data_IF_005085208006
#
_entry.id   IF_005085208006
#
_cell.length_a   1.000
_cell.length_b   1.000
_cell.length_c   1.000
_cell.angle_alpha   90.00
_cell.angle_beta   90.00
_cell.angle_gamma   90.00
#
_symmetry.space_group_name_H-M   'P 1'
#
loop_
_entity.id
_entity.type
_entity.pdbx_description
1 polymer ?
#
# COMPACT_ATOMS: atom_id res chain seq x y z
N UNK A 1 4.47 23.10 -24.58
CA UNK A 1 3.80 22.88 -23.58
C UNK A 1 2.28 22.52 -24.42
N UNK A 2 1.51 23.27 -25.04
CA UNK A 2 0.14 22.82 -25.37
C UNK A 2 0.29 21.63 -26.02
N UNK A 3 1.27 21.40 -26.67
CA UNK A 3 1.01 20.05 -27.46
C UNK A 3 1.55 18.83 -26.63
N UNK A 4 1.96 18.73 -25.76
CA UNK A 4 2.17 17.67 -24.75
C UNK A 4 1.29 17.25 -23.77
N UNK A 5 0.05 18.23 -23.39
CA UNK A 5 -0.88 17.98 -22.94
C UNK A 5 -1.84 17.70 -24.08
N UNK A 6 -1.89 18.26 -25.29
CA UNK A 6 -2.73 17.48 -25.86
C UNK A 6 -2.80 16.00 -26.53
N UNK A 7 -1.50 15.97 -26.53
CA UNK A 7 -0.53 14.02 -26.63
C UNK A 7 -1.41 12.93 -25.30
N UNK A 8 -1.73 13.80 -24.37
CA UNK A 8 -1.78 13.35 -23.05
C UNK A 8 -3.24 12.97 -23.15
N UNK A 9 -4.35 13.71 -23.10
CA UNK A 9 -5.64 13.51 -22.50
C UNK A 9 -6.04 12.63 -24.56
N UNK A 10 -5.12 12.87 -25.58
CA UNK A 10 -5.69 11.69 -26.77
C UNK A 10 -5.21 10.75 -26.09
N UNK A 11 -4.36 10.03 -25.48
CA UNK A 11 -3.68 8.90 -25.26
C UNK A 11 -4.83 8.11 -24.18
N UNK A 12 -4.71 8.94 -23.21
CA UNK A 12 -6.44 8.80 -21.87
C UNK A 12 -7.34 8.52 -22.64
N UNK A 13 -7.61 9.04 -24.04
CA UNK A 13 -9.33 8.67 -24.33
C UNK A 13 -9.01 7.37 -25.46
N UNK A 14 -8.04 7.10 -25.89
CA UNK A 14 -7.47 5.76 -26.21
C UNK A 14 -8.06 4.64 -25.31
N UNK A 15 -6.77 5.14 -24.47
CA UNK A 15 -6.39 3.85 -23.01
C UNK A 15 -8.29 3.51 -22.73
N UNK A 16 -9.11 4.37 -22.29
CA UNK A 16 -10.80 4.52 -21.80
C UNK A 16 -10.81 3.95 -23.16
N UNK A 17 -10.73 4.15 -24.37
CA UNK A 17 -12.00 3.21 -25.28
C UNK A 17 -11.50 1.69 -25.65
N UNK A 18 -9.88 1.37 -25.59
CA UNK A 18 -9.75 0.17 -25.00
C UNK A 18 -10.27 -0.65 -23.91
N UNK A 19 -10.17 0.19 -22.87
CA UNK A 19 -11.06 -0.59 -21.54
C UNK A 19 -12.33 -0.97 -21.70
N UNK A 20 -13.18 -0.11 -22.30
CA UNK A 20 -14.27 0.06 -22.54
C UNK A 20 -14.00 -1.29 -23.77
N UNK A 21 -13.56 -0.86 -24.40
CA UNK A 21 -13.98 -2.32 -25.62
C UNK A 21 -13.77 -3.90 -24.73
N UNK A 22 -12.71 -3.85 -23.69
CA UNK A 22 -12.25 -5.40 -23.45
C UNK A 22 -13.71 -5.40 -22.06
N UNK A 23 -14.26 -4.55 -21.59
CA UNK A 23 -15.22 -5.14 -20.53
C UNK A 23 -16.38 -5.13 -21.07
N UNK A 24 -17.14 -4.01 -22.14
CA UNK A 24 -18.27 -4.60 -22.70
C UNK A 24 -18.49 -4.85 -24.13
N UNK A 25 -17.63 -4.91 -24.91
CA UNK A 25 -17.14 -5.50 -26.26
C UNK A 25 -16.93 -6.34 -26.73
N UNK A 26 -15.83 -6.91 -25.77
CA UNK A 26 -14.49 -7.69 -26.20
C UNK A 26 -14.40 -9.02 -26.44
N UNK A 27 -14.82 -9.95 -27.46
CA UNK A 27 -14.09 -11.17 -27.79
C UNK A 27 -12.65 -11.28 -27.56
N UNK A 28 -12.36 -12.91 -27.49
CA UNK A 28 -11.13 -13.12 -27.13
C UNK A 28 -9.90 -12.20 -28.21
N UNK A 29 -10.82 -12.30 -29.46
CA UNK A 29 -9.97 -11.43 -30.57
C UNK A 29 -9.64 -10.26 -30.73
N UNK A 30 -10.24 -9.06 -29.63
CA UNK A 30 -10.78 -8.36 -29.58
C UNK A 30 -9.70 -7.63 -28.36
N UNK A 31 -9.48 -8.53 -27.46
CA UNK A 31 -8.63 -8.17 -26.37
C UNK A 31 -7.17 -8.69 -26.68
N UNK A 32 -7.47 -9.24 -27.31
CA UNK A 32 -5.86 -10.41 -28.06
C UNK A 32 -5.35 -8.55 -28.94
N UNK A 33 -5.77 -7.99 -29.82
CA UNK A 33 -5.77 -6.69 -30.62
C UNK A 33 -5.67 -5.76 -29.42
N UNK A 34 -6.60 -5.04 -28.73
CA UNK A 34 -5.78 -4.51 -27.79
C UNK A 34 -4.51 -4.19 -26.97
N UNK A 35 -4.28 -5.63 -26.74
CA UNK A 35 -2.67 -5.77 -25.99
C UNK A 35 -1.81 -5.39 -26.72
N UNK A 36 -2.10 -5.84 -28.19
CA UNK A 36 -0.85 -6.13 -29.36
C UNK A 36 -0.91 -4.50 -29.52
N UNK A 37 -1.80 -3.96 -29.68
CA UNK A 37 -2.08 -2.29 -29.90
C UNK A 37 -1.18 -1.58 -28.63
N UNK A 38 -1.50 -1.92 -27.71
CA UNK A 38 -1.09 -1.00 -26.39
C UNK A 38 0.56 -1.15 -26.42
N UNK A 39 1.18 -2.95 -26.51
CA UNK A 39 2.70 -2.95 -26.84
C UNK A 39 3.53 -2.32 -28.24
N UNK A 40 2.65 -2.11 -29.19
CA UNK A 40 3.35 -1.47 -30.34
C UNK A 40 3.33 -0.08 -29.99
N UNK A 41 2.05 0.36 -29.05
CA UNK A 41 2.41 1.85 -28.71
C UNK A 41 3.45 1.92 -27.80
N UNK A 42 3.79 1.57 -26.75
CA UNK A 42 4.69 1.34 -25.84
C UNK A 42 5.67 1.30 -26.32
N UNK A 43 6.07 0.19 -27.27
CA UNK A 43 7.35 0.15 -27.96
C UNK A 43 7.66 1.38 -29.04
N UNK A 44 6.71 2.29 -29.51
CA UNK A 44 7.35 3.17 -30.35
C UNK A 44 7.35 4.17 -29.49
N UNK A 45 6.84 4.79 -28.71
CA UNK A 45 6.87 5.76 -27.34
C UNK A 45 8.52 5.22 -26.63
N UNK A 46 8.93 4.15 -26.59
CA UNK A 46 10.30 3.65 -26.15
C UNK A 46 11.27 4.47 -26.89
N UNK A 47 11.32 4.02 -28.19
CA UNK A 47 12.10 4.53 -29.32
C UNK A 47 11.84 6.05 -29.13
N UNK A 48 10.98 6.79 -29.27
CA UNK A 48 10.63 8.24 -29.20
C UNK A 48 11.92 8.58 -28.20
N UNK A 49 11.57 8.09 -27.23
CA UNK A 49 12.39 8.57 -25.59
C UNK A 49 13.87 8.84 -26.11
N UNK A 50 14.62 9.50 -25.67
CA UNK A 50 16.20 9.44 -25.53
C UNK A 50 16.93 8.74 -24.54
N UNK A 51 16.65 7.91 -24.82
CA UNK A 51 17.48 6.74 -24.05
C UNK A 51 18.43 5.92 -24.31
N UNK A 52 19.57 5.54 -23.18
CA UNK A 52 20.45 4.37 -24.15
C UNK A 52 19.46 3.01 -24.99
N UNK A 53 20.95 2.79 -25.57
CA UNK A 53 19.89 1.63 -26.67
C UNK A 53 19.76 0.06 -26.11
N UNK A 54 20.39 0.03 -25.15
CA UNK A 54 20.56 -1.07 -24.43
C UNK A 54 19.41 -1.22 -23.71
N UNK A 55 18.97 -0.60 -22.94
CA UNK A 55 17.81 -0.30 -22.59
C UNK A 55 16.64 -0.19 -22.94
N UNK A 56 16.48 0.46 -24.15
CA UNK A 56 15.33 0.36 -24.90
C UNK A 56 14.98 -1.41 -25.36
N UNK A 57 16.26 -1.68 -25.80
CA UNK A 57 16.22 -3.89 -26.22
C UNK A 57 15.60 -4.14 -24.74
N UNK A 58 15.55 -3.63 -23.76
CA UNK A 58 15.05 -4.19 -22.43
C UNK A 58 14.05 -3.65 -22.04
N UNK A 59 13.46 -2.35 -22.75
CA UNK A 59 12.27 -2.29 -22.78
C UNK A 59 11.44 -3.00 -23.28
N UNK A 60 11.78 -2.90 -24.93
CA UNK A 60 11.09 -3.75 -25.84
C UNK A 60 10.42 -5.22 -24.86
N UNK A 61 11.76 -6.20 -24.97
CA UNK A 61 11.82 -6.91 -24.65
C UNK A 61 10.25 -7.55 -23.45
N UNK A 62 10.85 -6.38 -22.70
CA UNK A 62 9.87 -6.63 -21.25
C UNK A 62 8.43 -6.67 -21.71
N UNK A 63 8.12 -5.45 -22.70
CA UNK A 63 6.63 -4.66 -23.04
C UNK A 63 5.82 -6.27 -23.74
N UNK A 64 6.70 -7.14 -24.62
CA UNK A 64 6.44 -8.47 -25.18
C UNK A 64 5.77 -9.32 -24.70
N UNK A 65 6.88 -9.95 -23.47
CA UNK A 65 6.66 -10.40 -22.24
C UNK A 65 5.33 -10.17 -21.65
N UNK A 66 5.02 -8.85 -21.32
CA UNK A 66 3.97 -8.88 -20.79
C UNK A 66 2.77 -8.90 -21.58
N UNK A 67 3.06 -8.54 -22.69
CA UNK A 67 1.91 -8.67 -23.72
C UNK A 67 1.66 -10.44 -24.10
N UNK A 68 2.30 -11.34 -23.82
CA UNK A 68 2.78 -12.60 -23.90
C UNK A 68 1.56 -13.33 -22.80
N UNK A 69 2.07 -12.99 -21.50
CA UNK A 69 1.60 -13.28 -20.37
C UNK A 69 -0.12 -12.27 -20.20
N UNK A 70 -0.38 -11.32 -20.89
CA UNK A 70 -1.64 -11.03 -20.87
C UNK A 70 -2.37 -11.60 -22.14
N UNK A 71 -1.78 -12.22 -22.33
CA UNK A 71 -2.73 -12.85 -23.99
C UNK A 71 -3.10 -14.34 -23.29
N UNK A 72 -1.84 -14.86 -22.63
CA UNK A 72 -1.68 -16.21 -21.43
C UNK A 72 -3.20 -16.32 -20.90
N UNK A 73 -3.36 -15.14 -20.03
CA UNK A 73 -4.42 -14.79 -19.30
C UNK A 73 -5.58 -14.89 -19.46
N UNK A 74 -5.67 -14.21 -20.54
CA UNK A 74 -7.35 -13.86 -20.81
C UNK A 74 -7.86 -15.37 -21.70
N UNK A 75 -6.91 -16.27 -22.28
CA UNK A 75 -7.10 -17.22 -22.82
C UNK A 75 -7.48 -18.16 -21.70
N UNK A 76 -6.61 -18.58 -20.61
CA UNK A 76 -6.48 -19.29 -19.46
C UNK A 76 -7.74 -19.06 -18.39
N UNK A 77 -8.09 -18.13 -18.60
CA UNK A 77 -8.72 -17.17 -16.75
C UNK A 77 -10.67 -16.76 -17.88
N UNK A 78 -10.28 -15.75 -18.62
CA UNK A 78 -11.29 -14.77 -19.23
C UNK A 78 -12.20 -15.78 -20.14
N UNK A 79 -11.90 -16.30 -21.28
CA UNK A 79 -12.34 -16.83 -22.57
C UNK A 79 -12.45 -18.33 -22.52
N UNK A 80 -12.20 -19.19 -21.30
CA UNK A 80 -12.43 -20.69 -21.25
C UNK A 80 -14.05 -21.23 -21.51
N UNK A 81 -14.19 -21.91 -21.97
CA UNK A 81 -15.59 -22.52 -22.10
C UNK A 81 -16.30 -22.96 -21.10
N UNK A 82 -17.64 -23.18 -20.95
CA UNK A 82 -18.15 -23.83 -19.57
C UNK A 82 -17.72 -22.60 -18.32
N UNK A 83 -17.58 -21.70 -18.30
CA UNK A 83 -17.53 -20.56 -16.99
C UNK A 83 -18.89 -19.86 -16.87
N UNK A 84 -19.32 -19.46 -16.11
CA UNK A 84 -20.74 -18.50 -16.04
C UNK A 84 -20.56 -17.39 -16.40
N UNK A 85 -21.53 -16.39 -16.45
CA UNK A 85 -21.36 -15.30 -16.93
C UNK A 85 -20.47 -14.29 -16.27
N UNK A 86 -20.83 -14.38 -14.90
CA UNK A 86 -20.28 -13.74 -13.92
C UNK A 86 -18.28 -13.69 -13.78
N UNK A 87 -18.07 -15.32 -13.94
CA UNK A 87 -16.84 -15.56 -14.22
C UNK A 87 -16.20 -14.75 -14.98
N UNK A 88 -17.04 -15.08 -16.01
CA UNK A 88 -16.14 -14.48 -17.32
C UNK A 88 -16.32 -13.05 -17.47
N UNK A 89 -17.23 -12.02 -16.81
CA UNK A 89 -17.31 -10.81 -16.55
C UNK A 89 -16.21 -10.33 -15.61
N UNK A 90 -15.81 -10.63 -14.15
CA UNK A 90 -14.90 -11.02 -13.60
C UNK A 90 -13.23 -10.98 -14.44
N UNK A 91 -13.53 -11.68 -14.86
CA UNK A 91 -12.24 -11.98 -16.04
C UNK A 91 -11.99 -11.15 -17.03
N UNK A 92 -13.12 -10.60 -17.45
CA UNK A 92 -12.89 -8.82 -18.32
C UNK A 92 -12.37 -7.93 -17.41
N UNK A 93 -12.80 -7.55 -16.27
CA UNK A 93 -12.76 -6.66 -15.33
C UNK A 93 -10.97 -6.46 -15.20
N UNK A 94 -10.78 -7.82 -14.43
CA UNK A 94 -8.99 -8.04 -14.73
C UNK A 94 -8.17 -8.19 -16.19
N UNK A 95 -8.82 -8.59 -16.72
CA UNK A 95 -8.27 -8.35 -18.38
C UNK A 95 -8.10 -6.92 -18.91
N UNK A 96 -8.83 -6.06 -18.30
CA UNK A 96 -8.91 -4.42 -18.70
C UNK A 96 -7.80 -3.74 -17.38
N UNK A 97 -7.89 -4.26 -16.26
CA UNK A 97 -7.30 -3.86 -15.24
C UNK A 97 -5.70 -4.01 -15.54
N UNK A 98 -5.73 -5.15 -16.47
CA UNK A 98 -3.84 -5.36 -16.78
C UNK A 98 -3.24 -4.44 -17.93
N UNK A 99 -4.48 -3.59 -18.55
CA UNK A 99 -3.65 -3.04 -19.92
C UNK A 99 -3.10 -1.77 -19.51
N UNK A 100 -3.28 -1.21 -17.97
CA UNK A 100 -2.07 -0.51 -17.43
C UNK A 100 -0.91 -1.02 -16.68
N UNK A 101 -0.79 -2.03 -17.05
CA UNK A 101 0.46 -2.62 -16.78
C UNK A 101 1.97 -2.18 -17.28
N UNK A 102 2.13 -2.22 -19.15
CA UNK A 102 2.92 -1.87 -19.25
C UNK A 102 3.28 0.17 -19.17
N UNK A 103 2.19 1.19 -19.31
CA UNK A 103 2.54 2.17 -18.74
C UNK A 103 2.87 2.19 -17.39
N UNK A 104 2.42 1.77 -16.18
CA UNK A 104 3.13 1.69 -14.88
C UNK A 104 4.96 1.17 -14.98
N UNK A 105 4.81 0.24 -16.05
CA UNK A 105 6.31 0.04 -16.14
C UNK A 105 7.16 1.37 -17.18
N UNK A 106 6.75 1.85 -17.69
CA UNK A 106 7.15 3.45 -18.23
C UNK A 106 7.09 4.31 -17.05
N UNK A 107 6.19 4.44 -16.33
CA UNK A 107 6.16 5.55 -15.30
C UNK A 107 7.10 4.95 -13.96
N UNK A 108 7.46 3.97 -13.99
CA UNK A 108 8.44 3.48 -12.93
C UNK A 108 9.98 3.43 -12.87
N UNK A 109 10.37 3.16 -14.49
CA UNK A 109 11.49 3.31 -15.28
C UNK A 109 11.40 5.15 -15.53
N UNK A 110 10.68 5.84 -15.94
CA UNK A 110 10.55 7.48 -16.00
C UNK A 110 11.12 7.98 -14.73
N UNK A 111 10.29 7.87 -13.52
CA UNK A 111 10.07 8.31 -12.74
C UNK A 111 11.47 7.75 -11.59
N UNK A 112 12.02 7.14 -11.89
CA UNK A 112 13.29 6.50 -11.34
C UNK A 112 14.72 7.74 -11.77
N UNK A 113 14.20 8.44 -12.98
CA UNK A 113 15.19 9.10 -13.80
C UNK A 113 16.07 7.94 -14.32
N UNK A 114 16.67 8.44 -16.08
CA UNK A 114 17.60 7.38 -16.19
C UNK A 114 18.95 7.39 -15.14
N UNK A 115 18.84 6.98 -14.19
CA UNK A 115 20.22 6.54 -13.30
C UNK A 115 20.68 5.68 -13.72
N UNK A 116 21.66 5.81 -14.93
CA UNK A 116 22.97 5.10 -15.54
C UNK A 116 22.98 4.41 -14.43
N UNK A 117 22.63 2.72 -15.23
CA UNK A 117 22.90 1.73 -14.77
C UNK A 117 24.67 1.59 -15.57
N UNK A 118 25.66 2.04 -15.28
CA UNK A 118 26.66 2.18 -15.65
C UNK A 118 27.45 0.74 -15.44
N UNK A 119 27.14 -0.14 -16.12
CA UNK A 119 28.49 -1.30 -16.63
C UNK A 119 29.89 -0.74 -16.91
N UNK A 120 30.70 -0.60 -16.19
CA UNK A 120 31.88 0.36 -16.46
C UNK A 120 32.37 -0.52 -17.82
N UNK A 121 32.82 0.13 -18.65
CA UNK A 121 34.07 -0.50 -19.78
C UNK A 121 35.25 -1.11 -18.81
N UNK A 122 35.67 -1.82 -19.79
CA UNK A 122 37.03 -2.62 -19.56
C UNK A 122 38.47 -1.49 -19.05
N UNK A 123 37.93 -0.29 -19.59
CA UNK A 123 38.84 0.72 -19.63
C UNK A 123 38.49 1.78 -18.05
N UNK A 124 37.35 1.75 -17.74
CA UNK A 124 36.92 2.45 -16.61
C UNK A 124 37.08 1.46 -15.32
N UNK A 125 36.89 -0.12 -15.52
CA UNK A 125 37.34 -1.18 -14.27
C UNK A 125 38.43 -1.00 -13.72
N UNK A 126 39.39 -0.37 -14.27
CA UNK A 126 40.82 0.10 -13.97
C UNK A 126 41.15 1.29 -13.04
N UNK A 127 40.55 1.99 -13.12
CA UNK A 127 40.88 3.23 -12.14
C UNK A 127 39.25 3.68 -11.06
N UNK A 128 38.51 2.03 -11.07
CA UNK A 128 37.65 2.09 -9.53
C UNK A 128 38.49 2.03 -8.44
N UNK A 129 38.43 2.86 -7.98
CA UNK A 129 38.94 2.97 -6.50
C UNK A 129 38.87 1.80 -5.13
N UNK A 130 38.91 1.51 -4.21
CA UNK A 130 38.26 0.32 -3.35
C UNK A 130 36.83 0.49 -2.86
N UNK A 131 37.09 2.14 -2.85
CA UNK A 131 35.62 2.66 -2.13
C UNK A 131 34.79 2.75 -3.00
N UNK A 132 35.04 2.47 -3.73
CA UNK A 132 33.56 2.77 -5.68
C UNK A 132 33.67 1.01 -5.62
N UNK A 133 34.44 0.58 -5.39
CA UNK A 133 34.38 -1.08 -5.74
C UNK A 133 33.44 -1.66 -4.04
N UNK A 134 33.52 -1.30 -2.72
CA UNK A 134 32.79 -1.37 -1.78
C UNK A 134 31.14 -0.63 -1.95
N UNK A 135 30.98 0.71 -2.28
CA UNK A 135 30.04 1.06 -2.45
C UNK A 135 29.06 -0.08 -3.54
N UNK A 136 29.71 -0.10 -4.81
CA UNK A 136 29.12 -1.13 -5.47
C UNK A 136 28.59 -2.37 -5.21
N UNK A 137 29.40 -3.09 -4.35
CA UNK A 137 28.92 -3.95 -3.79
C UNK A 137 27.79 -3.35 -2.28
N UNK A 138 27.87 -2.84 -1.75
CA UNK A 138 27.36 -2.47 -0.64
C UNK A 138 26.05 -2.03 -1.81
N UNK A 139 25.47 -1.31 -2.62
CA UNK A 139 23.97 -1.40 -3.65
C UNK A 139 23.65 -2.29 -3.88
N UNK A 140 24.97 -3.65 -4.61
CA UNK A 140 24.10 -4.81 -4.70
C UNK A 140 23.48 -5.39 -3.78
N UNK A 141 24.50 -5.35 -2.74
CA UNK A 141 23.34 -6.28 -1.34
C UNK A 141 22.18 -5.52 -1.24
N UNK A 142 22.31 -4.28 -1.11
CA UNK A 142 21.15 -3.39 -0.87
C UNK A 142 19.92 -4.15 -1.59
N UNK A 143 20.05 -4.00 -3.18
CA UNK A 143 19.05 -4.19 -4.12
C UNK A 143 19.07 -5.74 -4.13
N UNK A 144 19.64 -6.58 -3.94
CA UNK A 144 19.42 -8.24 -3.67
C UNK A 144 18.71 -8.05 -2.48
N UNK A 145 18.95 -7.66 -1.12
CA UNK A 145 18.16 -7.45 -0.13
C UNK A 145 16.78 -7.02 -0.13
N UNK A 146 16.64 -6.38 -1.21
CA UNK A 146 15.00 -5.89 -1.54
C UNK A 146 14.24 -6.57 -2.60
N UNK A 147 15.22 -7.36 -3.31
CA UNK A 147 14.56 -7.96 -4.56
C UNK A 147 14.03 -9.78 -3.05
N UNK A 148 14.62 -10.01 -2.50
CA UNK A 148 14.59 -11.30 -1.40
C UNK A 148 13.57 -10.87 -0.87
N UNK A 149 13.52 -9.99 -0.21
CA UNK A 149 12.15 -9.25 0.62
C UNK A 149 10.99 -9.03 -0.49
N UNK A 150 11.22 -8.49 -1.64
CA UNK A 150 10.30 -8.73 -2.63
C UNK A 150 9.25 -10.10 -3.08
N UNK A 151 10.27 -10.85 -3.02
CA UNK A 151 9.88 -12.13 -3.22
C UNK A 151 9.29 -13.15 -1.90
N UNK A 152 10.02 -12.56 -0.92
CA UNK A 152 9.37 -13.42 0.29
C UNK A 152 7.98 -12.61 0.48
N UNK A 153 8.03 -11.67 0.27
CA UNK A 153 6.47 -10.74 0.39
C UNK A 153 5.26 -11.03 -0.92
N UNK A 154 5.42 -11.50 -1.58
CA UNK A 154 5.10 -12.01 -3.03
C UNK A 154 4.97 -13.43 -2.90
N UNK A 155 5.20 -14.42 -1.95
CA UNK A 155 5.04 -15.73 -1.90
C UNK A 155 3.90 -16.34 -2.17
N UNK A 156 3.81 -17.63 -2.79
CA UNK A 156 2.76 -18.26 -3.09
C UNK A 156 1.55 -18.42 -1.45
N UNK A 157 2.26 -19.14 -0.39
CA UNK A 157 1.83 -18.80 1.13
C UNK A 157 1.38 -17.48 1.34
N UNK A 158 2.00 -16.26 1.17
CA UNK A 158 1.58 -14.51 1.54
C UNK A 158 0.18 -14.56 0.65
N UNK A 159 0.38 -14.97 -1.04
CA UNK A 159 -0.53 -14.56 -1.93
C UNK A 159 -1.67 -15.48 -1.57
N UNK A 160 -1.40 -16.48 -1.30
CA UNK A 160 -3.10 -17.49 -0.71
C UNK A 160 -3.62 -16.67 0.82
N UNK A 161 -2.62 -16.51 1.74
CA UNK A 161 -3.42 -15.71 2.36
C UNK A 161 -4.06 -14.64 2.52
N UNK A 162 -3.75 -13.69 1.92
CA UNK A 162 -4.48 -12.42 1.54
C UNK A 162 -5.97 -12.81 0.00
N UNK A 163 -5.37 -14.01 -0.26
CA UNK A 163 -6.75 -14.01 -0.70
C UNK A 163 -7.85 -14.40 -0.13
N UNK A 164 -7.42 -15.67 0.84
CA UNK A 164 -8.09 -16.25 1.65
C UNK A 164 -8.47 -15.15 2.76
N UNK A 165 -8.21 -13.76 2.98
CA UNK A 165 -8.68 -12.68 3.86
C UNK A 165 -9.67 -12.04 2.85
N UNK A 166 -9.29 -12.14 1.72
CA UNK A 166 -9.79 -10.76 0.82
C UNK A 166 -11.20 -10.98 1.09
N UNK A 167 -12.17 -12.03 0.68
CA UNK A 167 -13.06 -12.21 1.15
C UNK A 167 -14.28 -11.91 2.29
N UNK A 168 -13.51 -11.41 3.10
CA UNK A 168 -13.83 -11.04 3.98
C UNK A 168 -13.77 -9.64 4.44
N UNK A 169 -13.28 -8.57 3.08
CA UNK A 169 -13.29 -7.68 3.01
C UNK A 169 -14.54 -6.65 2.78
N UNK A 170 -14.97 -5.86 2.77
CA UNK A 170 -15.89 -5.13 2.32
C UNK A 170 -15.58 -3.23 2.11
N UNK A 171 -15.97 -2.81 0.63
CA UNK A 171 -15.41 -1.37 0.70
C UNK A 171 -16.76 -0.84 -0.04
N UNK A 172 -17.80 -1.48 0.44
CA UNK A 172 -19.43 -0.13 0.10
C UNK A 172 -19.98 -0.65 1.74
N UNK A 173 -19.98 -1.47 2.32
CA UNK A 173 -20.82 -1.50 3.32
C UNK A 173 -19.84 -2.10 4.63
N UNK A 174 -20.58 -1.17 5.84
CA UNK A 174 -19.76 -1.53 7.33
C UNK A 174 -20.27 -3.32 7.42
N UNK A 175 -19.36 -3.34 7.88
CA UNK A 175 -19.26 -4.85 8.57
C UNK A 175 -18.78 -5.42 9.52
N UNK A 176 -17.79 -4.00 10.00
CA UNK A 176 -17.51 -4.59 11.69
C UNK A 176 -17.97 -3.36 12.49
N UNK A 177 -19.27 -3.84 13.31
CA UNK A 177 -19.93 -3.09 13.83
C UNK A 177 -19.69 -3.68 15.87
N UNK A 178 -19.79 -3.16 16.96
CA UNK A 178 -19.77 -3.47 17.97
C UNK A 178 -18.42 -4.76 18.55
N UNK A 179 -17.53 -4.49 18.17
CA UNK A 179 -16.05 -5.13 18.24
C UNK A 179 -15.79 -4.49 19.62
N UNK A 180 -15.79 -3.29 20.17
CA UNK A 180 -15.33 -2.80 21.07
C UNK A 180 -16.09 -2.84 21.94
N UNK A 181 -15.75 -3.18 22.63
CA UNK A 181 -16.56 -3.87 24.43
C UNK A 181 -16.90 -2.58 25.45
N UNK A 182 -17.82 -3.05 26.15
CA UNK A 182 -17.87 -2.01 27.18
C UNK A 182 -16.92 -1.81 28.36
N UNK A 183 -16.37 -3.02 28.71
CA UNK A 183 -14.59 -2.65 29.22
C UNK A 183 -14.13 -2.38 28.61
N UNK A 184 -13.48 -2.33 27.27
CA UNK A 184 -12.51 -1.36 26.27
C UNK A 184 -12.81 0.12 26.86
N UNK A 185 -14.03 0.24 26.56
CA UNK A 185 -14.25 1.81 26.48
C UNK A 185 -14.00 2.43 28.37
N UNK A 186 -14.21 1.75 29.33
CA UNK A 186 -14.46 1.63 30.99
C UNK A 186 -12.81 1.85 30.69
N UNK A 187 -11.87 0.97 30.35
CA UNK A 187 -10.50 0.94 30.15
C UNK A 187 -9.68 1.82 30.06
N UNK A 188 -10.56 2.59 28.76
CA UNK A 188 -10.18 3.72 28.11
C UNK A 188 -10.57 5.58 28.93
N UNK A 189 -11.57 5.06 29.72
CA UNK A 189 -12.14 5.91 30.34
C UNK A 189 -11.49 6.55 31.46
N UNK A 190 -10.65 5.59 31.76
CA UNK A 190 -9.94 6.04 33.21
C UNK A 190 -8.45 6.67 32.62
N UNK A 191 -7.96 6.80 31.53
CA UNK A 191 -6.82 7.71 31.38
C UNK A 191 -7.33 8.91 30.61
N UNK A 192 -9.00 9.57 31.04
CA UNK A 192 -9.10 10.59 30.21
C UNK A 192 -8.34 12.22 30.85
N UNK A 193 -8.22 12.10 32.21
CA UNK A 193 -7.51 13.00 32.54
C UNK A 193 -5.36 13.16 32.32
N UNK A 194 -5.44 12.23 31.63
CA UNK A 194 -3.80 12.00 30.83
C UNK A 194 -4.41 13.06 29.42
N UNK A 195 -2.99 13.66 30.25
CA UNK A 195 -3.64 15.33 28.62
C UNK A 195 -2.25 14.65 27.36
N UNK A 196 -2.84 13.84 27.02
CA UNK A 196 -1.52 12.97 25.83
C UNK A 196 -2.77 11.50 25.13
N UNK A 197 -2.48 11.90 24.44
CA UNK A 197 -2.50 10.68 23.20
C UNK A 197 -1.46 9.89 22.68
N UNK A 198 -1.82 8.68 22.55
CA UNK A 198 -0.27 7.88 22.29
C UNK A 198 -0.69 7.63 20.71
N UNK A 199 0.58 7.35 19.71
CA UNK A 199 0.07 7.24 18.87
C UNK A 199 1.12 6.22 18.84
N UNK A 200 1.13 4.95 18.02
CA UNK A 200 1.91 3.59 18.03
C UNK A 200 2.04 3.25 15.93
N UNK A 201 3.32 3.91 15.69
CA UNK A 201 3.57 2.92 14.45
C UNK A 201 4.22 1.27 14.46
N UNK A 202 4.05 0.85 13.75
CA UNK A 202 3.91 -0.64 14.12
C UNK A 202 4.98 -1.04 12.49
N UNK A 203 5.59 -2.24 12.96
CA UNK A 203 6.08 -2.99 11.63
C UNK A 203 5.65 -4.90 12.13
N UNK A 204 4.80 -4.99 11.76
CA UNK A 204 4.61 -6.17 12.04
C UNK A 204 4.64 -7.63 11.46
N UNK A 205 4.65 -7.05 10.23
CA UNK A 205 5.09 -8.56 9.10
C UNK A 205 3.75 -9.38 8.81
N UNK A 206 2.62 -8.87 8.78
CA UNK A 206 1.19 -8.75 8.26
C UNK A 206 1.43 -9.49 6.67
N UNK A 207 1.19 -10.40 6.10
CA UNK A 207 1.17 -10.74 4.72
C UNK A 207 1.22 -9.34 3.56
N UNK A 208 0.27 -8.72 4.09
CA UNK A 208 -0.64 -7.57 3.46
C UNK A 208 0.27 -6.24 3.60
N UNK A 209 1.11 -6.50 5.15
CA UNK A 209 2.25 -5.45 5.75
C UNK A 209 3.31 -5.65 4.57
N UNK A 210 3.45 -6.73 4.70
CA UNK A 210 4.83 -6.95 3.85
C UNK A 210 5.09 -6.76 1.90
N UNK A 211 3.87 -6.78 1.35
CA UNK A 211 3.22 -6.19 0.07
C UNK A 211 3.57 -4.62 0.22
N UNK A 212 2.84 -4.23 0.81
CA UNK A 212 2.29 -2.72 1.25
C UNK A 212 3.81 -2.19 1.55
N UNK A 213 4.65 -3.04 2.13
CA UNK A 213 6.16 -2.51 2.74
C UNK A 213 7.19 -2.47 1.19
N UNK A 214 6.80 -3.55 -0.03
CA UNK A 214 7.93 -3.55 -0.61
C UNK A 214 7.62 -2.46 -1.59
N UNK A 215 5.71 -1.43 -1.41
CA UNK A 215 5.48 -0.95 -2.54
C UNK A 215 5.83 0.72 -2.04
N UNK A 216 6.02 0.78 -0.71
CA UNK A 216 6.05 1.99 0.32
C UNK A 216 7.60 2.58 0.87
N UNK A 217 8.69 1.01 0.60
CA UNK A 217 10.03 1.38 1.08
C UNK A 217 10.08 1.51 2.21
N UNK A 218 8.95 1.83 3.25
CA UNK A 218 9.30 2.02 4.68
C UNK A 218 8.77 0.99 6.09
N UNK A 219 9.64 1.10 6.75
CA UNK A 219 9.71 -0.31 7.95
C UNK A 219 8.56 -0.02 8.58
N UNK A 220 7.95 1.27 9.14
CA UNK A 220 6.78 0.86 9.83
C UNK A 220 5.49 1.59 8.73
N UNK A 221 4.38 0.72 8.32
CA UNK A 221 3.76 0.52 7.58
C UNK A 221 1.87 0.27 8.40
N UNK A 222 2.02 0.36 9.66
CA UNK A 222 1.01 0.03 10.06
C UNK A 222 0.49 1.44 11.13
N UNK A 223 -0.48 2.19 11.72
CA UNK A 223 -0.50 3.12 12.66
C UNK A 223 -1.98 3.04 13.55
N UNK A 224 -1.67 3.19 15.14
CA UNK A 224 -2.96 2.71 15.89
C UNK A 224 -2.67 3.80 16.49
N UNK A 225 -3.95 3.83 17.40
CA UNK A 225 -3.56 5.01 18.33
C UNK A 225 -4.24 4.50 19.80
N UNK A 226 -3.71 5.11 20.41
CA UNK A 226 -3.85 4.50 22.18
C UNK A 226 -4.61 5.73 23.14
N UNK A 227 -5.44 5.46 24.36
CA UNK A 227 -5.66 6.43 25.17
C UNK A 227 -4.98 5.83 26.56
N UNK A 228 -3.96 5.50 26.33
CA UNK A 228 -3.14 5.45 27.81
C UNK A 228 -1.62 4.59 28.06
N UNK A 229 -0.81 4.86 28.21
CA UNK A 229 0.85 4.74 28.51
C UNK A 229 1.36 3.40 28.38
N UNK A 230 0.27 2.11 28.88
CA UNK A 230 0.41 1.11 29.33
C UNK A 230 0.53 0.33 27.92
N UNK A 231 -0.48 0.90 26.98
CA UNK A 231 -0.97 0.22 25.44
C UNK A 231 -2.03 -1.10 25.49
N UNK A 232 -2.73 -0.64 26.96
CA UNK A 232 -4.24 -1.92 26.44
C UNK A 232 -5.35 -1.31 26.04
N UNK A 233 -5.19 -0.11 25.27
CA UNK A 233 -5.92 0.72 24.54
C UNK A 233 -6.07 0.87 23.26
N UNK A 234 -5.08 0.34 22.95
CA UNK A 234 -4.54 0.35 21.47
C UNK A 234 -6.09 -0.01 20.25
N UNK A 235 -5.92 0.79 19.46
CA UNK A 235 -7.10 0.51 18.43
C UNK A 235 -6.77 0.85 17.09
N UNK A 236 -6.96 0.46 15.88
CA UNK A 236 -6.72 0.79 14.64
C UNK A 236 -7.72 0.79 13.58
N UNK A 237 -7.67 0.33 12.57
CA UNK A 237 -8.38 -0.16 11.24
C UNK A 237 -7.42 -1.18 10.85
N UNK A 238 -7.73 -2.03 10.94
CA UNK A 238 -6.44 -3.26 10.59
C UNK A 238 -7.68 -4.46 10.03
N UNK A 239 -7.05 -5.35 9.58
CA UNK A 239 -7.59 -6.85 9.63
C UNK A 239 -8.50 -7.43 10.16
N UNK A 240 -8.21 -7.29 11.72
CA UNK A 240 -9.37 -8.25 12.21
C UNK A 240 -8.73 -9.70 12.81
N UNK A 241 -7.73 -9.79 12.43
CA UNK A 241 -6.40 -10.87 12.99
C UNK A 241 -7.62 -12.57 13.06
N UNK A 242 -8.27 -12.44 11.51
CA UNK A 242 -9.44 -13.30 10.94
C UNK A 242 -10.56 -13.71 12.52
N UNK A 243 -10.28 -13.22 13.14
CA UNK A 243 -11.37 -13.15 14.81
C UNK A 243 -12.39 -12.42 14.37
N UNK A 244 -12.09 -10.89 14.00
CA UNK A 244 -13.11 -9.53 13.46
C UNK A 244 -13.51 -9.68 12.38
N UNK A 245 -14.19 -9.19 11.79
CA UNK A 245 -14.63 -8.39 10.55
C UNK A 245 -13.54 -7.16 10.12
N UNK A 246 -12.77 -6.89 9.32
CA UNK A 246 -11.91 -6.00 8.92
C UNK A 246 -12.52 -4.54 9.21
N UNK A 247 -12.30 -3.77 9.71
CA UNK A 247 -12.66 -2.53 10.17
C UNK A 247 -11.99 -2.23 11.81
N UNK A 248 -12.62 -1.35 12.42
CA UNK A 248 -12.00 -0.56 13.80
C UNK A 248 -12.08 -2.14 15.08
N UNK A 249 -11.06 -2.07 15.23
CA UNK A 249 -10.75 -3.18 16.19
C UNK A 249 -9.67 -2.83 17.31
N UNK A 250 -9.65 -3.16 18.21
CA UNK A 250 -8.85 -3.38 19.41
C UNK A 250 -7.54 -4.68 19.41
N UNK A 251 -6.77 -3.56 19.66
CA UNK A 251 -4.99 -4.43 19.46
C UNK A 251 -4.45 -5.10 20.58
N UNK A 252 -4.20 -6.07 20.67
CA UNK A 252 -3.30 -6.64 21.52
C UNK A 252 -1.87 -6.48 20.92
N UNK A 253 -0.66 -6.30 22.01
CA UNK A 253 1.10 -6.48 22.26
C UNK A 253 1.01 -7.65 20.58
N UNK A 254 0.11 -9.05 21.65
CA UNK A 254 0.57 -10.08 20.92
C UNK A 254 0.89 -10.09 19.60
N UNK A 255 -0.68 -9.36 18.69
CA UNK A 255 -0.65 -9.20 17.44
C UNK A 255 0.21 -8.44 16.88
N UNK A 256 1.31 -7.97 17.10
CA UNK A 256 2.18 -7.02 16.66
C UNK A 256 3.26 -8.20 16.55
N UNK A 257 3.65 -9.05 17.38
CA UNK A 257 4.36 -10.42 17.25
C UNK A 257 4.50 -11.51 15.84
N UNK A 258 4.30 -10.98 14.86
CA UNK A 258 4.16 -12.29 13.98
C UNK A 258 5.75 -12.32 13.15
N UNK A 259 6.62 -11.59 13.35
CA UNK A 259 8.00 -11.63 12.54
C UNK A 259 9.11 -11.43 13.70
N UNK A 260 10.05 -12.14 13.53
CA UNK A 260 11.45 -11.91 14.11
C UNK A 260 12.19 -10.34 14.78
N UNK A 261 11.76 -9.64 13.49
CA UNK A 261 12.12 -8.51 13.83
C UNK A 261 11.09 -7.50 13.88
N UNK A 262 9.64 -7.76 14.73
CA UNK A 262 8.86 -7.00 14.90
C UNK A 262 8.90 -5.82 16.09
N UNK A 263 8.88 -4.65 15.93
CA UNK A 263 8.83 -3.49 16.61
C UNK A 263 8.04 -2.83 16.11
N UNK A 264 7.60 -1.71 17.55
CA UNK A 264 6.65 -0.32 18.05
C UNK A 264 7.56 0.77 17.83
N UNK A 265 6.74 2.04 17.30
CA UNK A 265 7.68 3.02 18.19
C UNK A 265 6.20 3.62 18.85
N UNK A 266 6.37 4.02 19.76
CA UNK A 266 5.55 4.62 20.62
C UNK A 266 5.53 6.26 20.86
N UNK A 267 4.73 7.43 20.59
CA UNK A 267 5.05 8.80 20.30
C UNK A 267 3.14 9.33 21.53
N UNK A 268 3.90 9.95 22.07
CA UNK A 268 2.89 11.57 22.94
C UNK A 268 2.42 12.11 22.21
N UNK A 269 1.30 12.73 22.08
CA UNK A 269 0.70 14.26 21.58
C UNK A 269 0.13 14.58 22.99
N UNK A 270 0.31 15.53 23.09
CA UNK A 270 -0.35 16.64 23.96
C UNK A 270 -1.76 16.83 23.87
N UNK A 271 -2.82 16.86 24.34
CA UNK A 271 -4.33 16.75 23.62
C UNK A 271 -4.74 17.39 25.31
N UNK A 272 -5.92 18.50 25.36
CA UNK A 272 -6.96 18.50 26.96
C UNK A 272 -7.74 17.64 26.75
N UNK A 273 -8.60 17.28 28.15
CA UNK A 273 -9.37 16.54 28.20
C UNK A 273 -10.43 16.61 27.18
N UNK A 274 -11.17 17.55 26.80
CA UNK A 274 -12.05 17.87 26.08
C UNK A 274 -11.97 17.04 24.84
N UNK A 275 -10.38 17.35 24.05
CA UNK A 275 -10.44 17.32 22.92
C UNK A 275 -10.09 14.95 22.86
N UNK A 276 -9.54 14.92 23.97
CA UNK A 276 -9.38 13.08 24.30
C UNK A 276 -10.75 12.49 24.61
N UNK A 277 -11.95 12.97 25.18
CA UNK A 277 -12.97 13.03 25.32
C UNK A 277 -13.99 12.97 23.86
N UNK A 278 -13.64 13.45 23.31
CA UNK A 278 -14.26 14.11 22.21
C UNK A 278 -13.84 12.81 20.59
N UNK A 279 -12.44 12.47 21.29
CA UNK A 279 -11.95 11.50 20.11
C UNK A 279 -12.44 9.74 20.79
N UNK A 280 -13.04 9.94 22.17
CA UNK A 280 -13.32 8.49 22.65
C UNK A 280 -14.69 8.68 22.41
N UNK A 281 -15.43 9.45 22.12
CA UNK A 281 -16.59 9.34 21.66
C UNK A 281 -17.02 9.83 20.14
N UNK A 282 -16.36 9.91 19.86
CA UNK A 282 -16.23 9.12 18.50
C UNK A 282 -15.86 8.30 18.07
N UNK A 283 -14.67 7.21 18.05
CA UNK A 283 -14.69 5.76 18.62
C UNK A 283 -15.40 4.93 18.62
N UNK A 284 -16.66 5.53 19.68
CA UNK A 284 -18.04 4.95 20.37
C UNK A 284 -18.68 5.04 19.24
N UNK A 285 -18.94 5.90 18.59
CA UNK A 285 -19.72 6.67 17.65
C UNK A 285 -19.62 5.85 16.24
N UNK A 286 -18.10 5.20 15.98
CA UNK A 286 -17.99 4.65 14.56
C UNK A 286 -18.27 2.90 15.01
N UNK A 287 -17.80 2.51 16.33
CA UNK A 287 -18.23 1.61 16.84
C UNK A 287 -19.55 0.53 16.47
N UNK A 288 -20.79 1.90 17.53
CA UNK A 288 -21.56 1.74 16.89
C UNK A 288 -22.52 1.85 15.70
N UNK A 289 -21.89 2.89 14.94
CA UNK A 289 -22.49 2.70 13.25
C UNK A 289 -21.98 2.04 12.07
N UNK A 290 -20.79 1.26 12.85
CA UNK A 290 -20.55 0.53 11.78
C UNK A 290 -18.97 0.85 10.85
N UNK A 291 -18.25 0.42 10.91
CA UNK A 291 -17.12 0.38 10.17
C UNK A 291 -16.77 -0.89 8.92
N UNK A 292 -15.65 -0.16 8.25
CA UNK A 292 -15.25 -1.21 7.58
C UNK A 292 -13.54 -1.24 6.99
N UNK A 293 -12.52 -2.19 6.81
CA UNK A 293 -11.46 -1.73 6.09
C UNK A 293 -11.29 -1.11 4.88
N UNK A 294 -10.38 0.07 4.38
CA UNK A 294 -11.14 0.90 2.65
C UNK A 294 -9.38 -0.15 2.22
N UNK A 295 -9.92 -1.19 1.52
CA UNK A 295 -8.95 -2.38 1.08
C UNK A 295 -8.67 -1.27 -0.66
N UNK A 296 -9.73 -0.86 -0.80
CA UNK A 296 -10.00 -0.40 -2.67
C UNK A 296 -9.24 1.33 -2.17
N UNK A 297 -9.14 1.98 -1.25
CA UNK A 297 -8.86 3.00 -0.88
C UNK A 297 -7.20 3.23 -0.96
N UNK A 298 -6.56 1.50 -0.61
CA UNK A 298 -4.65 1.34 -1.39
C UNK A 298 -4.50 1.54 -2.36
N UNK A 299 -5.47 1.42 -3.50
CA UNK A 299 -5.09 1.37 -4.59
C UNK A 299 -5.80 2.51 -5.43
N UNK A 300 -6.69 3.05 -5.24
CA UNK A 300 -7.45 4.18 -6.25
C UNK A 300 -7.75 5.62 -4.92
N UNK A 301 -7.27 5.48 -4.03
CA UNK A 301 -7.32 6.44 -2.90
C UNK A 301 -8.72 7.26 -2.49
N UNK A 302 -10.05 6.37 -2.83
CA UNK A 302 -11.19 6.73 -2.55
C UNK A 302 -11.62 5.91 -1.43
N UNK A 303 -13.09 6.90 -0.67
CA UNK A 303 -13.87 6.15 0.00
C UNK A 303 -15.40 6.19 -0.49
N UNK A 304 -15.68 5.09 -0.31
CA UNK A 304 -16.79 5.85 -0.47
C UNK A 304 -17.60 5.60 0.42
N UNK A 305 -17.57 5.78 1.79
CA UNK A 305 -18.53 5.94 2.77
C UNK A 305 -17.33 6.86 4.24
N UNK A 306 -17.43 7.32 5.03
CA UNK A 306 -16.76 7.92 6.05
C UNK A 306 -16.10 6.95 7.34
N UNK A 307 -16.81 5.72 7.20
CA UNK A 307 -16.01 5.11 8.36
C UNK A 307 -15.27 3.70 7.22
N UNK A 308 -15.02 3.76 6.06
CA UNK A 308 -14.75 3.07 5.53
C UNK A 308 -13.25 3.84 5.52
N UNK A 309 -11.85 2.99 6.17
CA UNK A 309 -11.01 3.76 6.36
C UNK A 309 -9.59 2.54 6.63
N UNK A 310 -8.15 2.90 6.06
CA UNK A 310 -6.89 2.73 6.49
C UNK A 310 -6.45 2.84 7.81
N UNK A 311 -5.73 2.62 8.32
CA UNK A 311 -4.98 2.69 9.45
C UNK A 311 -4.62 3.61 9.42
N UNK A 312 -3.57 4.76 8.99
CA UNK A 312 -2.76 5.63 9.31
C UNK A 312 -4.39 6.72 8.72
N UNK A 313 -4.98 6.29 7.92
CA UNK A 313 -6.08 7.66 7.58
C UNK A 313 -7.79 7.78 9.47
N UNK A 314 -7.35 6.94 9.75
CA UNK A 314 -8.10 6.91 10.71
C UNK A 314 -7.46 7.58 11.92
N UNK A 315 -6.47 7.13 12.36
CA UNK A 315 -5.64 7.94 13.00
C UNK A 315 -5.16 9.43 12.57
N UNK A 316 -5.07 9.85 12.15
CA UNK A 316 -5.42 11.54 11.26
C UNK A 316 -6.46 11.72 11.49
N UNK A 317 -7.61 11.33 11.12
CA UNK A 317 -9.24 11.70 11.42
C UNK A 317 -9.61 11.73 12.55
N UNK A 318 -8.66 10.92 13.55
CA UNK A 318 -9.24 11.24 14.68
C UNK A 318 -8.21 12.64 15.21
N UNK A 319 -7.14 12.79 15.12
CA UNK A 319 -6.45 14.02 15.89
C UNK A 319 -7.39 15.07 14.63
N UNK A 320 -7.86 15.22 13.52
CA UNK A 320 -7.70 16.41 13.11
C UNK A 320 -9.12 16.74 13.46
N UNK A 321 -10.19 15.61 13.74
CA UNK A 321 -11.65 15.85 14.48
C UNK A 321 -11.90 16.18 15.96
N UNK A 322 -10.66 15.92 16.91
CA UNK A 322 -10.17 16.80 17.87
C UNK A 322 -9.32 18.07 17.75
N UNK A 323 -9.04 18.72 16.58
CA UNK A 323 -7.91 20.09 16.14
C UNK A 323 -6.96 19.66 16.61
N UNK A 324 -5.98 18.44 17.05
CA UNK A 324 -4.82 18.48 17.56
C UNK A 324 -3.59 17.56 16.63
N UNK A 325 -4.25 17.71 15.05
CA UNK A 325 -3.22 17.68 13.74
C UNK A 325 -2.56 18.62 14.01
N UNK A 326 -1.36 17.95 13.56
CA UNK A 326 -0.08 19.36 13.31
C UNK A 326 0.62 18.92 11.76
N UNK A 327 -0.16 18.63 11.02
CA UNK A 327 0.35 18.53 9.40
C UNK A 327 -1.21 18.78 9.04
N UNK A 328 -0.87 18.91 7.89
CA UNK A 328 -1.89 19.40 6.70
C UNK A 328 -1.72 17.81 5.20
N UNK A 329 -2.77 17.23 5.35
CA UNK A 329 -2.49 15.89 4.41
C UNK A 329 -4.22 15.64 3.71
N UNK A 330 -4.34 15.59 2.50
CA UNK A 330 -5.65 14.48 2.23
C UNK A 330 -5.70 13.45 2.76
N UNK A 331 -6.60 12.99 3.47
CA UNK A 331 -6.55 11.84 4.80
C UNK A 331 -6.66 10.73 4.17
N UNK A 332 -6.83 10.56 3.08
CA UNK A 332 -7.03 9.41 1.98
C UNK A 332 -5.35 9.09 1.56
N UNK A 333 -4.09 10.37 1.61
CA UNK A 333 -2.95 9.93 1.27
C UNK A 333 -2.46 10.14 2.25
N UNK A 334 -2.38 10.07 3.87
CA UNK A 334 -1.56 9.71 4.84
C UNK A 334 -0.91 8.23 4.99
N UNK A 335 0.07 8.53 4.68
CA UNK A 335 0.98 7.03 5.56
C UNK A 335 1.30 7.18 6.74
N UNK A 336 1.43 6.14 7.15
CA UNK A 336 1.94 5.79 8.97
C UNK A 336 2.80 6.84 8.86
N UNK A 337 4.54 6.28 8.59
CA UNK A 337 5.36 7.31 8.96
C UNK A 337 5.19 8.91 8.48
N UNK A 338 4.13 9.05 7.86
CA UNK A 338 3.44 10.96 7.41
C UNK A 338 2.99 11.33 8.98
N UNK A 339 2.83 10.05 10.22
CA UNK A 339 2.83 10.94 11.62
C UNK A 339 3.74 11.22 12.18
N UNK A 340 4.96 10.64 12.39
CA UNK A 340 6.31 10.96 12.40
C UNK A 340 7.39 12.03 11.31
N UNK A 341 7.41 11.92 10.10
CA UNK A 341 7.92 12.57 8.89
C UNK A 341 7.40 14.03 8.72
N UNK A 342 6.23 14.21 9.10
CA UNK A 342 5.33 15.52 8.98
C UNK A 342 5.03 16.40 10.21
N UNK A 343 5.38 16.46 11.18
CA UNK A 343 6.01 16.55 12.80
C UNK A 343 7.01 18.24 12.57
N UNK A 344 7.18 18.94 11.52
CA UNK A 344 7.74 20.01 11.36
C UNK A 344 7.67 21.02 12.52
N UNK A 345 6.88 20.66 13.18
CA UNK A 345 6.76 22.19 14.92
C UNK A 345 7.10 20.91 16.01
N UNK A 346 7.50 19.71 15.70
CA UNK A 346 7.81 18.77 17.27
C UNK A 346 6.51 18.61 17.93
N UNK A 347 5.42 18.42 17.69
CA UNK A 347 4.34 17.98 18.33
C UNK A 347 4.61 16.88 19.43
N UNK A 348 5.03 15.85 18.51
CA UNK A 348 5.46 14.58 19.12
C UNK A 348 6.77 14.44 19.87
N UNK A 349 5.96 13.45 21.44
CA UNK A 349 6.96 12.99 22.19
C UNK A 349 7.81 11.81 21.78
N UNK A 350 8.86 11.45 21.39
CA UNK A 350 8.74 10.34 21.50
C UNK A 350 8.95 9.53 22.94
N UNK A 351 8.43 8.47 23.30
CA UNK A 351 8.44 7.36 24.44
C UNK A 351 9.18 6.22 24.34
N UNK A 352 9.09 5.34 23.44
CA UNK A 352 9.86 4.52 23.48
C UNK A 352 9.76 3.63 22.13
N UNK A 353 10.98 2.49 21.57
CA UNK A 353 10.92 2.04 20.95
C UNK A 353 10.74 0.62 21.71
N UNK A 354 9.83 -0.78 21.36
CA UNK A 354 9.90 -2.23 22.08
C UNK A 354 10.25 -2.89 20.87
N UNK A 355 10.73 -3.67 21.03
CA UNK A 355 11.22 -5.46 19.98
C UNK A 355 10.83 -6.16 20.62
N UNK A 356 9.62 -6.71 19.74
CA UNK A 356 8.84 -7.85 20.29
C UNK A 356 9.13 -9.34 20.23
N UNK A 357 10.28 -9.24 19.57
CA UNK A 357 11.15 -10.51 19.46
C UNK A 357 12.82 -10.72 19.80
N UNK A 358 13.28 -9.52 20.46
CA UNK A 358 14.65 -9.81 20.32
C UNK A 358 14.97 -10.86 21.53
N UNK A 359 15.70 -12.20 21.26
CA UNK A 359 16.43 -13.23 21.86
C UNK A 359 17.45 -12.09 22.87
N UNK A 360 16.70 -12.04 24.06
CA UNK A 360 17.69 -11.58 25.17
C UNK A 360 19.17 -12.35 25.05
N UNK A 361 19.82 -11.69 24.52
CA UNK A 361 21.36 -12.29 24.13
C UNK A 361 21.73 -12.69 25.54
N UNK A 362 21.40 -13.82 26.04
CA UNK A 362 21.95 -14.23 27.62
C UNK A 362 23.88 -14.64 27.77
#
# INVERSE_FOLDING_TARGET
MKDLKRYTITLKVIIILLIINIIIGGSFVFTVLAYIFTCLLMMIRTIMVPTESKMKKYLILLYIVIMSLQITFISLVTFQPGYSYIHRFIGRLFAAAVIWFPFLVERFVTINKYTSFYLPSAQEVSNISFADMRAGKDKIINVMDTVTKAGKAFSAENLKEIKEDLHRHSSFQYINKGVLTGEYFEEAGKWIEDRHIYIILSNTGSPASEIISTFTRKQYNHASLSFDPELKTIISYNGGERVYPPGLNYEMLDFFNKKEDASILVYKLPCTKEQKTSILEKVKEINRDGSAYNLMGLVLKYSHKPNIMFCSQFVYKMLSFAGISYFEKSDGEVKPTDLIEMDYYRKLQFVYEMKLNEKQQV
#
